data_IF_351700630345
#
_entry.id   IF_351700630345
#
_cell.length_a   1.000
_cell.length_b   1.000
_cell.length_c   1.000
_cell.angle_alpha   90.00
_cell.angle_beta   90.00
_cell.angle_gamma   90.00
#
_symmetry.space_group_name_H-M   'P 1'
#
loop_
_entity.id
_entity.type
_entity.pdbx_description
1 polymer ?
#
# COMPACT_ATOMS: atom_id res chain seq x y z
N UNK A 1 -11.33 16.75 -5.58
CA UNK A 1 -11.26 17.07 -4.08
C UNK A 1 -10.88 15.08 -3.73
N UNK A 2 -9.57 14.84 -3.48
CA UNK A 2 -9.08 13.82 -3.17
C UNK A 2 -8.59 13.18 -2.00
N UNK A 3 -8.88 12.66 -1.40
CA UNK A 3 -8.21 11.78 0.00
C UNK A 3 -7.11 11.10 -0.29
N UNK A 4 -6.22 11.81 0.32
CA UNK A 4 -4.98 10.87 0.22
C UNK A 4 -4.24 9.87 1.73
N UNK A 5 -3.98 8.76 1.72
CA UNK A 5 -3.15 8.17 2.51
C UNK A 5 -1.52 7.80 2.23
N UNK A 6 -0.97 7.31 2.77
CA UNK A 6 0.50 7.54 3.15
C UNK A 6 1.38 6.21 3.96
N UNK A 7 1.36 5.67 3.54
CA UNK A 7 2.12 4.37 4.30
C UNK A 7 3.77 3.96 3.96
N UNK A 8 4.49 4.71 5.03
CA UNK A 8 5.85 5.07 4.89
C UNK A 8 6.61 3.64 5.58
N UNK A 9 7.79 3.42 5.26
CA UNK A 9 8.83 2.80 5.62
C UNK A 9 8.25 1.41 5.97
N UNK A 10 6.96 1.06 5.02
CA UNK A 10 6.61 -0.60 5.27
C UNK A 10 7.79 -1.40 5.10
N UNK A 11 7.73 -2.45 5.80
CA UNK A 11 8.79 -3.59 5.68
C UNK A 11 8.57 -4.89 4.45
N UNK A 12 8.26 -4.12 3.32
CA UNK A 12 8.09 -4.95 2.09
C UNK A 12 8.61 -4.65 1.13
N UNK A 13 9.29 -5.80 -0.09
CA UNK A 13 9.84 -4.91 -1.14
C UNK A 13 8.65 -4.13 -1.89
N UNK A 14 8.99 -2.94 -2.98
CA UNK A 14 8.36 -2.15 -4.03
C UNK A 14 7.68 -3.65 -4.93
N UNK A 15 8.22 -4.17 -5.16
CA UNK A 15 7.79 -5.10 -6.54
C UNK A 15 6.58 -5.90 -5.62
N UNK A 16 6.38 -6.81 -4.89
CA UNK A 16 5.46 -7.01 -4.40
C UNK A 16 4.37 -6.46 -4.14
N UNK A 17 4.63 -4.81 -3.63
CA UNK A 17 3.76 -4.08 -3.76
C UNK A 17 2.77 -3.48 -4.97
N UNK A 18 3.60 -3.52 -5.68
CA UNK A 18 3.14 -2.90 -7.32
C UNK A 18 2.34 -4.08 -7.58
N UNK A 19 3.19 -5.32 -7.84
CA UNK A 19 1.74 -5.98 -8.07
C UNK A 19 0.59 -6.25 -7.81
N UNK A 20 0.48 -6.56 -6.24
CA UNK A 20 -1.22 -5.54 -5.88
C UNK A 20 -1.63 -4.77 -5.88
N UNK A 21 -0.97 -3.36 -6.33
CA UNK A 21 -1.28 -2.03 -6.93
C UNK A 21 -1.99 -2.40 -7.75
N UNK A 22 -1.43 -2.91 -8.76
CA UNK A 22 -1.86 -2.87 -10.77
C UNK A 22 -3.75 -4.25 -10.35
N UNK A 23 -4.06 -4.54 -9.15
CA UNK A 23 -5.32 -5.17 -9.55
C UNK A 23 -6.17 -4.49 -8.51
N UNK A 24 -6.12 -3.06 -8.16
CA UNK A 24 -7.22 -2.21 -7.19
C UNK A 24 -6.76 -0.65 -7.92
N UNK A 25 -5.58 -0.34 -8.86
CA UNK A 25 -5.63 0.85 -9.53
C UNK A 25 -7.17 1.01 -10.50
N UNK A 26 -7.69 2.26 -10.29
CA UNK A 26 -8.92 2.70 -11.11
C UNK A 26 -9.99 2.01 -10.81
N UNK A 27 -10.32 0.99 -9.54
CA UNK A 27 -11.09 0.44 -9.63
C UNK A 27 -12.17 0.83 -7.80
N UNK A 28 -13.11 0.56 -7.52
CA UNK A 28 -14.00 1.24 -6.97
C UNK A 28 -13.50 0.63 -5.70
N UNK A 29 -13.76 1.61 -4.34
CA UNK A 29 -13.10 0.98 -3.34
C UNK A 29 -13.78 -0.12 -2.70
N UNK A 30 -15.12 -0.61 -2.36
CA UNK A 30 -15.49 -1.63 -2.12
C UNK A 30 -15.02 -2.72 -2.88
N UNK A 31 -14.88 -2.97 -4.35
CA UNK A 31 -14.01 -3.99 -5.02
C UNK A 31 -12.63 -4.26 -4.31
N UNK A 32 -12.01 -2.75 -4.15
CA UNK A 32 -10.48 -2.68 -4.28
C UNK A 32 -10.39 -3.69 -2.83
N UNK A 33 -11.18 -3.28 -1.70
CA UNK A 33 -11.49 -4.17 0.22
C UNK A 33 -11.33 -5.80 -0.39
N UNK A 34 -12.49 -5.91 -1.44
CA UNK A 34 -12.63 -7.18 -1.44
C UNK A 34 -11.85 -7.56 -2.22
N UNK A 35 -10.89 -7.58 -3.02
CA UNK A 35 -9.49 -8.11 -3.46
C UNK A 35 -8.54 -8.00 -2.67
N UNK A 36 -8.45 -7.21 -1.87
CA UNK A 36 -7.47 -7.42 -0.57
C UNK A 36 -7.61 -8.38 0.35
N UNK A 37 -8.84 -8.35 0.68
CA UNK A 37 -8.72 -9.13 1.62
C UNK A 37 -8.64 -10.49 1.48
N UNK A 38 -9.42 -10.47 0.14
CA UNK A 38 -9.28 -12.28 -0.44
C UNK A 38 -8.18 -13.15 -1.29
N UNK A 39 -6.95 -11.68 -1.60
CA UNK A 39 -5.68 -12.19 -2.12
C UNK A 39 -5.04 -12.38 -0.99
N UNK A 40 -3.95 -13.70 -1.28
CA UNK A 40 -3.11 -14.44 -0.12
C UNK A 40 -1.73 -13.70 -0.48
N UNK A 41 -1.74 -12.57 0.01
CA UNK A 41 0.03 -11.33 -0.18
C UNK A 41 0.09 -11.12 0.32
N UNK A 42 1.34 -11.27 1.40
CA UNK A 42 1.79 -10.41 2.57
C UNK A 42 1.25 -9.04 2.00
N UNK A 43 1.66 -8.26 0.88
CA UNK A 43 1.16 -7.18 0.93
C UNK A 43 0.14 -6.52 0.59
N UNK A 44 -0.91 -7.04 0.88
CA UNK A 44 -2.68 -7.18 1.04
C UNK A 44 -3.09 -6.67 2.61
N UNK A 45 -2.02 -7.16 3.33
CA UNK A 45 -2.60 -6.74 4.49
C UNK A 45 -2.04 -5.03 4.88
N UNK A 46 -0.90 -4.76 4.62
CA UNK A 46 -0.44 -3.07 4.33
C UNK A 46 -1.74 -2.59 3.42
N UNK A 47 -1.99 -3.28 2.56
CA UNK A 47 -2.78 -2.07 1.46
C UNK A 47 -4.28 -2.19 2.02
N UNK A 48 -4.63 -2.94 2.85
CA UNK A 48 -5.86 -3.48 3.28
C UNK A 48 -6.20 -2.05 4.31
N UNK A 49 -5.38 -2.01 5.12
CA UNK A 49 -5.05 -0.72 6.63
C UNK A 49 -5.15 0.55 5.46
N UNK A 50 -4.40 0.64 4.58
CA UNK A 50 -3.99 1.61 4.03
C UNK A 50 -5.22 2.35 3.63
N UNK A 51 -6.26 1.12 2.71
CA UNK A 51 -7.00 1.55 2.16
C UNK A 51 -8.44 2.41 2.89
N UNK A 52 -8.28 1.27 3.82
CA UNK A 52 -9.04 1.83 5.03
C UNK A 52 -8.88 3.66 5.84
N UNK A 53 -7.72 3.58 6.02
CA UNK A 53 -7.13 5.15 6.43
C UNK A 53 -7.77 5.77 5.39
N UNK A 54 -7.51 5.48 4.16
CA UNK A 54 -7.78 6.54 2.75
C UNK A 54 -8.96 6.72 2.95
N UNK A 55 -10.04 6.15 3.11
CA UNK A 55 -11.41 5.89 3.00
C UNK A 55 -12.27 6.98 4.66
N UNK A 56 -11.82 6.26 5.78
CA UNK A 56 -11.85 7.05 6.58
C UNK A 56 -11.50 8.71 6.33
N UNK A 57 -10.45 8.87 5.50
CA UNK A 57 -10.25 10.17 5.72
C UNK A 57 -10.62 10.74 4.55
N UNK A 58 -11.11 10.59 4.20
CA UNK A 58 -12.12 10.51 2.66
C UNK A 58 -13.68 11.65 3.36
N UNK A 59 -14.15 10.34 4.30
CA UNK A 59 -15.22 10.24 4.96
C UNK A 59 -15.48 11.36 5.75
N UNK A 60 -14.33 11.56 6.49
CA UNK A 60 -14.09 12.15 8.16
C UNK A 60 -13.88 13.68 7.83
N UNK A 61 -13.01 13.88 7.28
CA UNK A 61 -12.15 15.18 6.41
C UNK A 61 -12.58 16.27 5.24
N UNK A 62 -13.20 15.16 4.82
CA UNK A 62 -13.53 15.93 3.41
C UNK A 62 -15.11 15.69 3.10
N UNK A 63 -15.78 14.88 3.73
CA UNK A 63 -17.53 14.70 3.58
C UNK A 63 -18.00 13.83 2.36
N UNK A 64 -16.54 13.16 1.58
CA UNK A 64 -16.52 12.55 0.28
C UNK A 64 -17.75 11.36 0.39
N UNK A 65 -18.71 10.84 -0.46
CA UNK A 65 -19.43 9.90 -0.96
C UNK A 65 -18.68 8.28 -0.86
N UNK A 66 -18.20 7.67 -0.05
CA UNK A 66 -17.97 6.24 0.05
C UNK A 66 -18.41 6.09 -0.93
N UNK A 67 -19.64 5.63 -1.22
CA UNK A 67 -20.14 4.67 -2.25
C UNK A 67 -19.98 5.31 -3.93
N UNK A 68 -19.42 6.83 -4.21
CA UNK A 68 -18.50 6.88 -5.08
C UNK A 68 -17.03 7.06 -5.50
N UNK A 69 -16.68 6.69 -4.33
CA UNK A 69 -15.30 6.67 -4.36
C UNK A 69 -14.45 5.22 -4.76
N UNK A 70 -13.07 5.52 -5.68
CA UNK A 70 -12.49 5.03 -6.11
C UNK A 70 -11.20 5.22 -6.20
N UNK A 71 -10.00 4.15 -6.19
CA UNK A 71 -8.73 4.37 -6.05
C UNK A 71 -8.32 4.94 -7.57
N UNK A 72 -8.25 6.56 -7.52
CA UNK A 72 -7.61 7.25 -8.79
C UNK A 72 -6.06 7.03 -9.11
N UNK A 73 -5.56 7.06 -7.52
CA UNK A 73 -4.36 6.76 -7.93
C UNK A 73 -3.59 6.11 -6.94
N UNK A 74 -2.34 5.07 -7.48
CA UNK A 74 -1.64 4.45 -5.86
C UNK A 74 -0.06 4.59 -6.59
N UNK A 75 0.70 3.96 -5.87
CA UNK A 75 1.88 4.36 -6.51
C UNK A 75 2.89 3.76 -5.13
N UNK A 76 3.76 3.12 -5.48
CA UNK A 76 4.81 2.44 -4.34
C UNK A 76 6.38 3.20 -4.72
N UNK A 77 7.03 3.48 -4.13
CA UNK A 77 8.58 3.83 -4.21
C UNK A 77 9.36 2.93 -3.19
N UNK A 78 10.30 3.01 -3.34
CA UNK A 78 11.24 2.31 -2.71
C UNK A 78 12.08 3.17 -1.43
N UNK A 79 12.23 2.44 -0.06
CA UNK A 79 12.13 3.60 0.89
C UNK A 79 13.75 2.99 1.14
N UNK A 80 14.41 3.38 2.34
CA UNK A 80 15.65 3.30 2.76
C UNK A 80 15.63 1.26 2.88
N UNK A 81 17.36 1.22 2.76
CA UNK A 81 17.43 -0.52 2.49
C UNK A 81 17.89 -0.97 4.09
N UNK A 82 17.58 -1.60 4.79
CA UNK A 82 17.92 -1.90 6.10
C UNK A 82 18.93 -3.16 5.94
N UNK A 83 20.03 -2.51 5.82
CA UNK A 83 21.16 -3.70 6.07
C UNK A 83 21.91 -4.48 7.34
N UNK A 84 21.44 -5.88 6.90
CA UNK A 84 21.62 -6.10 8.33
C UNK A 84 22.86 -7.36 7.97
N UNK A 85 23.85 -7.98 8.92
CA UNK A 85 24.83 -8.83 9.21
C UNK A 85 24.46 -9.87 9.45
N UNK A 86 24.52 -11.28 9.39
CA UNK A 86 24.20 -12.49 9.49
C UNK A 86 25.89 -13.32 9.56
N UNK A 87 25.91 -13.34 10.94
CA UNK A 87 26.90 -14.12 11.40
C UNK A 87 26.77 -15.77 10.49
N UNK A 88 27.98 -16.17 9.90
CA UNK A 88 27.97 -18.04 9.85
C UNK A 88 29.10 -18.39 10.47
N UNK A 89 29.10 -20.02 10.40
CA UNK A 89 29.93 -20.42 11.00
C UNK A 89 31.21 -20.35 10.26
N UNK A 90 32.39 -20.34 10.51
CA UNK A 90 33.69 -20.22 10.30
C UNK A 90 34.08 -18.81 9.97
N UNK A 91 33.41 -17.80 10.48
CA UNK A 91 33.57 -16.41 10.89
C UNK A 91 33.07 -15.70 9.91
N UNK A 92 32.29 -16.09 8.62
CA UNK A 92 32.05 -15.24 7.47
C UNK A 92 30.61 -14.21 7.90
N UNK A 93 30.43 -13.29 7.35
CA UNK A 93 29.45 -12.38 7.51
C UNK A 93 29.17 -12.59 6.19
N UNK A 94 27.42 -12.70 6.47
CA UNK A 94 26.68 -12.50 4.63
C UNK A 94 25.53 -11.29 5.82
N UNK A 95 25.81 -10.13 4.26
CA UNK A 95 24.56 -9.10 3.93
C UNK A 95 23.45 -9.23 3.24
N UNK A 96 22.59 -9.03 4.42
CA UNK A 96 20.72 -9.31 4.04
C UNK A 96 20.27 -7.85 3.92
N UNK A 97 19.97 -7.57 2.75
CA UNK A 97 18.78 -6.22 2.41
C UNK A 97 17.99 -6.61 2.87
N UNK A 98 17.24 -5.62 3.87
CA UNK A 98 16.06 -5.62 4.37
C UNK A 98 15.10 -4.40 3.05
N UNK A 99 14.52 -4.91 2.46
CA UNK A 99 14.03 -3.61 1.59
C UNK A 99 12.76 -2.85 1.91
N UNK A 100 12.35 -1.07 2.28
CA UNK A 100 11.24 -0.91 2.59
C UNK A 100 10.48 -0.49 1.57
N UNK A 101 9.56 0.38 1.80
CA UNK A 101 8.45 1.20 1.02
C UNK A 101 7.66 2.08 1.30
N UNK A 102 7.56 2.78 0.75
CA UNK A 102 6.86 4.13 0.71
C UNK A 102 5.38 3.95 -0.36
N UNK A 103 3.84 3.92 0.11
CA UNK A 103 2.67 3.72 -0.66
C UNK A 103 2.29 4.92 -0.33
N UNK A 104 1.50 5.36 -1.34
CA UNK A 104 0.94 6.76 -1.25
C UNK A 104 -0.70 5.71 -2.45
N UNK A 105 -1.83 6.34 -1.36
CA UNK A 105 -2.67 5.85 -2.17
C UNK A 105 -3.75 7.30 -2.31
N UNK A 106 -4.74 7.41 -3.39
CA UNK A 106 -4.93 8.91 -3.54
C UNK A 106 -6.31 8.14 -4.36
N UNK A 107 -7.61 8.75 -3.16
CA UNK A 107 -9.28 8.43 -3.84
C UNK A 107 -9.64 9.59 -4.44
N UNK A 108 -10.40 9.37 -4.88
CA UNK A 108 -11.38 10.45 -5.83
C UNK A 108 -13.07 10.35 -5.81
N UNK A 109 -13.76 10.88 -5.53
CA UNK A 109 -15.27 10.44 -6.07
C UNK A 109 -15.53 10.32 -7.89
N UNK A 110 -15.95 9.26 -8.04
CA UNK A 110 -16.82 9.00 -9.65
C UNK A 110 -17.45 10.01 -9.83
N UNK A 111 -16.73 10.86 -10.74
CA UNK A 111 -17.91 12.06 -11.41
C UNK A 111 -19.38 11.65 -12.36
N UNK A 112 -20.36 11.73 -12.44
CA UNK A 112 -21.41 11.10 -12.85
C UNK A 112 -21.71 11.59 -14.33
#
# INVERSE_FOLDING_TARGET
MEAKAYLNYARISPRKVSVVLDLIRNKPVDYAQAVLKHTPKAACEYLEKLLNSAIANAENNYDMDVSKLYVAECSVSQGPILKRIRPRAQGRAYRIDKKTSHITLVLKEKED
#
